data_IF_137967575720
#
_entry.id   IF_137967575720
#
_cell.length_a   1.000
_cell.length_b   1.000
_cell.length_c   1.000
_cell.angle_alpha   90.00
_cell.angle_beta   90.00
_cell.angle_gamma   90.00
#
_symmetry.space_group_name_H-M   'P 1'
#
loop_
_entity.id
_entity.type
_entity.pdbx_description
1 polymer ?
#
# COMPACT_ATOMS: atom_id res chain seq x y z
N UNK A 1 -10.69 -30.72 -26.66
CA UNK A 1 -9.41 -30.67 -25.84
C UNK A 1 -8.39 -31.45 -25.90
N UNK A 2 -7.24 -30.82 -26.60
CA UNK A 2 -6.34 -31.32 -27.40
C UNK A 2 -5.22 -30.85 -26.12
N UNK A 3 -5.40 -30.94 -25.49
CA UNK A 3 -4.40 -30.85 -24.16
C UNK A 3 -4.38 -32.19 -23.37
N UNK A 4 -3.26 -32.73 -23.47
CA UNK A 4 -3.14 -34.03 -22.57
C UNK A 4 -2.95 -34.11 -20.86
N UNK A 5 -3.33 -32.68 -20.28
CA UNK A 5 -3.03 -32.47 -19.01
C UNK A 5 -3.94 -32.16 -17.93
N UNK A 6 -3.79 -32.43 -16.79
CA UNK A 6 -4.83 -32.45 -15.79
C UNK A 6 -6.01 -31.23 -15.46
N UNK A 7 -7.24 -31.23 -15.94
CA UNK A 7 -7.33 -29.73 -15.64
C UNK A 7 -7.08 -28.65 -14.50
N UNK A 8 -6.18 -27.32 -14.85
CA UNK A 8 -5.88 -26.12 -13.68
C UNK A 8 -4.17 -26.82 -13.65
N UNK A 9 -3.62 -27.51 -14.48
CA UNK A 9 -2.00 -27.49 -14.53
C UNK A 9 -1.67 -26.50 -15.45
N UNK A 10 -0.46 -26.13 -15.32
CA UNK A 10 -0.06 -25.27 -15.80
C UNK A 10 0.28 -25.24 -17.46
N UNK A 11 0.50 -26.06 -17.66
CA UNK A 11 -0.07 -26.36 -19.01
C UNK A 11 -0.82 -26.31 -19.53
N UNK A 12 -2.12 -26.69 -19.38
CA UNK A 12 -3.50 -26.36 -19.31
C UNK A 12 -4.24 -25.08 -19.27
N UNK A 13 -3.83 -24.35 -18.14
CA UNK A 13 -3.80 -22.53 -17.99
C UNK A 13 -2.97 -22.20 -19.41
N UNK A 14 -2.08 -22.50 -19.96
CA UNK A 14 -1.11 -21.46 -20.68
C UNK A 14 -1.66 -21.68 -22.16
N UNK A 15 -1.83 -23.34 -22.37
CA UNK A 15 -2.67 -23.55 -23.72
C UNK A 15 -3.91 -23.00 -23.80
N UNK A 16 -5.09 -22.82 -22.91
CA UNK A 16 -5.77 -22.45 -22.96
C UNK A 16 -6.10 -20.83 -22.93
N UNK A 17 -5.00 -20.15 -22.24
CA UNK A 17 -4.72 -18.51 -22.33
C UNK A 17 -4.59 -18.05 -23.56
N UNK A 18 -3.30 -18.90 -24.35
CA UNK A 18 -3.03 -18.90 -25.64
C UNK A 18 -4.09 -18.60 -26.80
N UNK A 19 -4.83 -19.58 -26.39
CA UNK A 19 -5.97 -19.77 -27.40
C UNK A 19 -7.14 -18.75 -27.41
N UNK A 20 -7.13 -18.34 -26.14
CA UNK A 20 -8.26 -16.79 -25.97
C UNK A 20 -7.98 -15.73 -26.41
N UNK A 21 -6.20 -15.58 -26.11
CA UNK A 21 -5.62 -14.73 -26.48
C UNK A 21 -5.13 -13.92 -28.01
N UNK A 22 -5.07 -15.77 -29.11
CA UNK A 22 -5.27 -15.60 -29.93
C UNK A 22 -6.51 -15.47 -30.88
N UNK A 23 -7.28 -15.70 -30.46
CA UNK A 23 -8.98 -15.87 -30.70
C UNK A 23 -9.25 -14.24 -30.42
N UNK A 24 -8.79 -13.45 -29.52
CA UNK A 24 -9.00 -11.79 -29.09
C UNK A 24 -8.64 -10.89 -30.39
N UNK A 25 -7.33 -11.84 -30.36
CA UNK A 25 -6.68 -10.90 -31.72
C UNK A 25 -7.26 -10.92 -33.07
N UNK A 26 -7.36 -12.39 -33.10
CA UNK A 26 -8.23 -13.05 -34.44
C UNK A 26 -9.62 -11.51 -34.67
N UNK A 27 -10.27 -11.79 -33.55
CA UNK A 27 -11.72 -10.97 -33.88
C UNK A 27 -11.97 -9.81 -33.60
N UNK A 28 -10.40 -9.40 -33.30
CA UNK A 28 -10.89 -8.23 -32.55
C UNK A 28 -11.56 -7.60 -31.44
N UNK A 29 -11.95 -9.06 -30.37
CA UNK A 29 -12.52 -8.51 -29.50
C UNK A 29 -12.06 -8.73 -28.22
N UNK A 30 -12.67 -8.15 -27.05
CA UNK A 30 -11.49 -7.90 -25.32
C UNK A 30 -12.15 -9.50 -25.06
N UNK A 31 -11.27 -9.64 -24.26
CA UNK A 31 -11.62 -11.08 -23.23
C UNK A 31 -10.63 -10.51 -22.42
N UNK A 32 -11.59 -11.11 -21.42
CA UNK A 32 -11.23 -10.59 -19.49
C UNK A 32 -11.65 -12.43 -19.26
N UNK A 33 -10.13 -12.58 -18.27
CA UNK A 33 -9.38 -14.16 -18.16
C UNK A 33 -9.94 -13.60 -16.44
N UNK A 34 -10.87 -14.61 -15.78
CA UNK A 34 -11.12 -14.07 -14.29
C UNK A 34 -9.64 -14.96 -13.37
N UNK A 35 -8.59 -14.75 -13.13
CA UNK A 35 -7.80 -16.21 -12.17
C UNK A 35 -8.29 -15.59 -10.59
N UNK A 36 -8.14 -16.48 -10.06
CA UNK A 36 -8.40 -16.78 -8.73
C UNK A 36 -6.75 -16.81 -8.04
N UNK A 37 -6.06 -15.73 -6.92
CA UNK A 37 -5.05 -15.58 -6.10
C UNK A 37 -5.33 -16.73 -5.24
N UNK A 38 -3.65 -17.44 -5.12
CA UNK A 38 -3.62 -18.02 -4.10
C UNK A 38 -3.25 -17.58 -2.62
N UNK A 39 -3.09 -18.11 -1.55
CA UNK A 39 -3.09 -17.68 -0.34
C UNK A 39 -1.69 -16.65 0.29
N UNK A 40 -0.84 -16.62 -1.15
CA UNK A 40 0.41 -16.31 -0.96
C UNK A 40 0.43 -14.98 -1.96
N UNK A 41 -0.71 -14.40 -2.53
CA UNK A 41 -1.16 -13.70 -3.54
C UNK A 41 -0.51 -13.76 -5.04
N UNK A 42 -0.56 -14.60 -5.21
CA UNK A 42 -0.25 -15.12 -6.95
C UNK A 42 -1.80 -15.74 -7.44
N UNK A 43 -1.80 -15.66 -8.83
CA UNK A 43 -2.61 -15.71 -9.09
C UNK A 43 -2.48 -17.35 -9.32
N UNK A 44 -3.51 -17.92 -9.45
CA UNK A 44 -3.79 -19.64 -8.96
C UNK A 44 -3.68 -20.00 -10.79
N UNK A 45 -2.25 -20.43 -10.79
CA UNK A 45 -1.62 -20.66 -12.05
C UNK A 45 -0.60 -19.81 -12.35
N UNK A 46 0.31 -20.40 -13.79
CA UNK A 46 1.33 -19.54 -13.88
C UNK A 46 1.45 -18.63 -14.10
N UNK A 47 2.53 -17.54 -13.79
CA UNK A 47 2.73 -16.32 -13.92
C UNK A 47 3.29 -15.91 -15.24
N UNK A 48 3.19 -17.20 -15.95
CA UNK A 48 3.23 -17.23 -17.55
C UNK A 48 1.71 -16.83 -17.69
N UNK A 49 0.43 -16.75 -17.15
CA UNK A 49 -0.31 -16.01 -18.19
C UNK A 49 -0.04 -14.40 -18.01
N UNK A 50 0.76 -14.01 -17.05
CA UNK A 50 0.23 -12.15 -16.89
C UNK A 50 2.02 -12.28 -17.73
N UNK A 51 2.82 -12.58 -18.76
CA UNK A 51 3.44 -12.20 -19.16
C UNK A 51 2.59 -12.32 -20.85
N UNK A 52 1.57 -12.94 -20.77
CA UNK A 52 0.84 -13.54 -22.11
C UNK A 52 -0.18 -12.54 -22.59
N UNK A 53 -0.94 -11.71 -21.58
CA UNK A 53 -1.86 -10.72 -21.59
C UNK A 53 -1.59 -9.29 -22.03
N UNK A 54 -2.70 -8.75 -22.19
CA UNK A 54 -1.74 -6.95 -22.94
C UNK A 54 -1.87 -6.00 -21.11
N UNK A 55 -3.10 -6.74 -20.17
CA UNK A 55 -3.82 -6.18 -19.00
C UNK A 55 -3.22 -6.82 -17.78
N UNK A 56 -2.97 -6.65 -16.62
CA UNK A 56 -2.74 -7.52 -15.42
C UNK A 56 -3.61 -6.90 -14.67
N UNK A 57 -4.83 -7.13 -13.71
CA UNK A 57 -5.47 -6.54 -12.98
C UNK A 57 -5.52 -7.25 -11.37
N UNK A 58 -5.26 -6.53 -10.14
CA UNK A 58 -5.03 -7.52 -9.21
C UNK A 58 -6.40 -6.71 -8.43
N UNK A 59 -7.38 -7.20 -7.74
CA UNK A 59 -8.41 -6.91 -6.71
C UNK A 59 -8.04 -7.49 -5.55
N UNK A 60 -7.74 -6.41 -4.49
CA UNK A 60 -7.50 -6.46 -3.82
C UNK A 60 -8.64 -6.36 -2.53
N UNK A 61 -8.10 -7.33 -0.99
CA UNK A 61 -9.38 -6.85 -0.21
C UNK A 61 -8.93 -7.57 1.03
N UNK A 62 -8.73 -7.44 2.15
CA UNK A 62 -8.95 -8.01 3.21
C UNK A 62 -10.18 -8.42 4.03
N UNK A 63 -10.20 -9.61 4.39
CA UNK A 63 -11.83 -9.76 4.88
C UNK A 63 -12.28 -9.24 5.96
N UNK A 64 -12.84 -8.42 6.16
CA UNK A 64 -13.58 -7.44 7.30
C UNK A 64 -13.36 -5.87 6.93
N UNK A 65 -12.31 -5.46 6.02
CA UNK A 65 -12.47 -4.17 5.29
C UNK A 65 -13.73 -4.13 4.26
N UNK A 66 -14.42 -2.98 4.15
CA UNK A 66 -15.56 -2.54 3.42
C UNK A 66 -14.82 -1.92 2.09
N UNK A 67 -13.71 -1.72 1.93
CA UNK A 67 -13.16 -1.53 0.76
C UNK A 67 -12.11 -2.60 -0.18
N UNK A 68 -12.13 -2.53 -1.64
CA UNK A 68 -11.44 -2.90 -2.55
C UNK A 68 -10.92 -2.32 -3.39
N UNK A 69 -9.58 -2.01 -3.45
CA UNK A 69 -8.67 -2.22 -4.49
C UNK A 69 -8.22 -2.82 -6.01
N UNK A 70 -8.68 -2.00 -7.06
CA UNK A 70 -8.21 -2.39 -7.94
C UNK A 70 -6.91 -2.10 -8.52
N UNK A 71 -5.73 -2.34 -8.19
CA UNK A 71 -4.49 -2.36 -9.11
C UNK A 71 -4.10 -2.82 -10.36
N UNK A 72 -3.86 -1.76 -11.38
CA UNK A 72 -3.14 -2.06 -12.29
C UNK A 72 -1.69 -2.46 -12.37
N UNK A 73 -0.94 -4.15 -12.33
CA UNK A 73 -0.38 -4.53 -12.19
C UNK A 73 0.61 -4.77 -13.66
N UNK A 74 -0.09 -4.61 -14.71
CA UNK A 74 1.05 -4.34 -15.93
C UNK A 74 0.02 -3.90 -16.84
N UNK A 75 -0.21 -2.96 -17.31
CA UNK A 75 -0.54 -2.53 -18.92
C UNK A 75 0.21 -1.86 -19.94
N UNK A 76 -0.20 -2.79 -20.83
CA UNK A 76 0.70 -2.70 -22.35
C UNK A 76 -0.18 -1.13 -23.21
N UNK A 77 -0.87 -0.24 -22.57
CA UNK A 77 -1.51 0.77 -23.47
C UNK A 77 -1.52 1.63 -22.76
N UNK A 78 -1.32 1.99 -21.15
CA UNK A 78 -1.12 2.62 -20.55
C UNK A 78 -0.32 2.57 -19.36
N UNK A 79 -0.53 3.37 -18.39
CA UNK A 79 0.04 3.17 -16.78
C UNK A 79 0.05 2.09 -15.92
N UNK A 80 1.09 1.70 -15.10
CA UNK A 80 0.69 1.10 -14.47
C UNK A 80 0.82 1.23 -12.36
N UNK A 81 0.61 0.18 -12.01
CA UNK A 81 0.29 0.79 -10.04
C UNK A 81 -0.51 2.10 -10.21
N UNK A 82 -1.39 1.92 -10.99
CA UNK A 82 -2.78 2.70 -11.16
C UNK A 82 -3.74 1.95 -10.78
N UNK A 83 -4.51 2.95 -9.14
CA UNK A 83 -5.69 1.84 -8.60
C UNK A 83 -7.17 3.18 -8.45
N UNK A 84 -8.24 2.10 -8.58
CA UNK A 84 -9.45 2.35 -8.11
C UNK A 84 -9.70 1.79 -6.90
N UNK A 85 -10.63 2.55 -6.10
CA UNK A 85 -11.38 2.38 -4.90
C UNK A 85 -12.85 1.58 -4.90
N UNK A 86 -12.94 0.42 -4.57
CA UNK A 86 -14.29 0.63 -4.32
C UNK A 86 -14.81 0.13 -2.84
N UNK A 87 -16.22 0.73 -2.59
CA UNK A 87 -16.73 0.56 -1.27
C UNK A 87 -18.08 -0.82 -1.47
N UNK A 88 -17.38 -1.89 -0.64
CA UNK A 88 -18.65 -3.20 -0.57
C UNK A 88 -19.97 -2.39 0.18
N UNK A 89 -20.99 -2.00 -0.75
CA UNK A 89 -22.14 -1.81 0.23
C UNK A 89 -23.29 -3.15 -0.44
N UNK A 90 -24.51 -3.04 0.41
CA UNK A 90 -25.35 -3.66 0.59
C UNK A 90 -25.82 -4.18 -1.23
N UNK A 91 -26.00 -3.27 -1.98
CA UNK A 91 -26.50 -3.38 -3.71
C UNK A 91 -24.99 -3.69 -4.29
N UNK A 92 -23.72 -3.91 -3.73
CA UNK A 92 -22.60 -4.23 -4.50
C UNK A 92 -21.04 -3.42 -4.29
N UNK A 93 -20.32 -3.45 -5.52
CA UNK A 93 -19.39 -2.44 -5.58
C UNK A 93 -19.79 -0.90 -5.73
N UNK A 94 -19.09 0.08 -4.79
CA UNK A 94 -19.24 1.52 -5.48
C UNK A 94 -18.47 2.17 -5.44
N UNK A 95 -17.86 2.92 -6.64
CA UNK A 95 -16.88 3.16 -6.70
C UNK A 95 -16.47 4.74 -5.53
N UNK A 96 -15.19 5.06 -5.21
CA UNK A 96 -14.83 5.65 -3.82
C UNK A 96 -14.38 7.04 -5.08
N UNK A 97 -14.63 7.93 -5.11
CA UNK A 97 -14.57 8.92 -5.85
C UNK A 97 -13.31 9.98 -5.09
N UNK A 98 -12.77 10.11 -3.59
CA UNK A 98 -11.88 10.06 -3.00
C UNK A 98 -11.09 9.53 -2.07
N UNK A 99 -10.20 8.47 -2.37
CA UNK A 99 -9.89 7.23 -1.57
C UNK A 99 -9.11 7.73 -0.39
N UNK A 100 -8.42 9.16 -0.48
CA UNK A 100 -8.05 9.49 0.91
C UNK A 100 -9.08 9.62 1.94
N UNK A 101 -10.25 10.40 1.88
CA UNK A 101 -11.10 10.53 2.60
C UNK A 101 -11.75 8.98 3.73
N UNK A 102 -11.10 7.80 3.10
CA UNK A 102 -10.92 6.36 3.51
C UNK A 102 -9.62 5.85 4.07
N UNK A 103 -8.97 5.86 3.82
CA UNK A 103 -7.39 5.58 4.55
C UNK A 103 -7.30 6.97 5.56
N UNK A 104 -8.26 7.86 6.19
CA UNK A 104 -7.80 8.58 7.30
C UNK A 104 -8.86 8.36 7.97
N UNK A 105 -8.70 8.32 9.69
CA UNK A 105 -8.75 8.34 10.29
C UNK A 105 -10.22 9.62 10.17
N UNK A 106 -11.30 9.07 11.62
CA UNK A 106 -12.17 10.35 11.28
C UNK A 106 -11.40 11.78 12.37
N UNK A 107 -11.28 12.91 11.55
CA UNK A 107 -11.00 13.81 12.02
C UNK A 107 -11.67 14.20 13.66
N UNK A 108 -10.91 13.57 14.20
CA UNK A 108 -11.17 14.22 15.71
C UNK A 108 -9.69 14.73 16.68
N UNK A 109 -9.50 15.07 17.72
CA UNK A 109 -8.22 15.57 18.42
C UNK A 109 -7.66 14.29 17.73
N UNK A 110 -6.09 15.51 17.68
CA UNK A 110 -5.18 14.65 17.59
C UNK A 110 -4.86 13.63 18.58
N UNK A 111 -4.07 12.62 18.12
CA UNK A 111 -3.88 11.75 19.08
C UNK A 111 -2.04 11.02 18.50
N UNK A 112 -1.23 10.53 20.12
CA UNK A 112 0.14 10.17 19.59
C UNK A 112 -0.35 9.31 19.20
N UNK A 113 1.34 9.00 17.82
CA UNK A 113 1.39 7.76 17.58
C UNK A 113 0.82 8.23 15.80
N UNK A 114 0.14 8.92 15.35
CA UNK A 114 -0.68 8.77 14.38
C UNK A 114 0.31 10.28 13.25
N UNK A 115 0.19 9.67 12.00
CA UNK A 115 0.79 10.79 11.13
C UNK A 115 0.64 9.97 9.90
N UNK A 116 0.20 11.74 8.80
CA UNK A 116 -0.73 11.23 7.62
C UNK A 116 0.52 11.68 6.61
N UNK A 117 0.46 10.13 5.89
CA UNK A 117 1.66 10.36 4.35
C UNK A 117 0.54 10.92 3.01
N UNK A 118 1.26 11.78 2.49
CA UNK A 118 0.91 12.33 1.07
C UNK A 118 1.76 11.11 0.63
N UNK A 119 1.03 10.40 -0.29
CA UNK A 119 1.78 9.20 -1.08
C UNK A 119 1.36 9.68 -2.41
N UNK A 120 2.00 8.88 -3.11
CA UNK A 120 1.75 8.61 -4.71
C UNK A 120 1.34 6.99 -4.83
N UNK A 121 0.42 6.96 -5.48
CA UNK A 121 -0.49 5.41 -5.95
C UNK A 121 0.00 5.53 -7.39
N UNK A 122 0.91 5.42 -8.00
CA UNK A 122 1.01 5.02 -9.52
C UNK A 122 1.08 6.42 -10.03
N UNK A 123 -0.22 7.02 -10.38
CA UNK A 123 -0.04 8.72 -10.61
C UNK A 123 -0.71 9.38 -9.71
N UNK A 124 -1.79 8.22 -8.83
CA UNK A 124 -3.03 9.41 -7.98
C UNK A 124 -2.09 9.56 -6.55
N UNK A 125 -2.01 10.64 -6.66
CA UNK A 125 -2.09 11.08 -4.61
C UNK A 125 -2.85 10.69 -4.05
N UNK A 126 -2.59 9.77 -3.20
CA UNK A 126 -3.33 9.61 -1.84
C UNK A 126 -2.91 9.30 -0.62
N UNK A 127 -3.79 10.45 0.45
CA UNK A 127 -3.44 10.52 1.89
C UNK A 127 -3.18 9.64 2.62
N UNK A 128 -2.62 8.83 3.54
CA UNK A 128 -2.78 7.37 4.50
C UNK A 128 -2.68 8.06 5.78
N UNK A 129 -2.88 7.21 6.65
CA UNK A 129 -2.88 7.66 7.95
C UNK A 129 -1.68 5.96 8.38
N UNK A 130 -0.71 6.89 9.23
CA UNK A 130 0.57 5.70 9.71
C UNK A 130 0.16 5.77 11.34
N UNK A 131 -0.38 4.32 11.81
CA UNK A 131 -0.50 4.86 13.54
C UNK A 131 0.74 3.51 13.80
N UNK A 132 1.24 4.17 14.54
CA UNK A 132 2.71 3.61 15.75
C UNK A 132 1.81 3.62 16.99
N UNK A 133 2.29 2.15 17.52
CA UNK A 133 1.84 2.22 18.97
C UNK A 133 3.70 1.37 19.55
N UNK A 134 4.22 2.33 20.58
CA UNK A 134 5.17 2.09 21.04
C UNK A 134 5.11 1.64 22.49
N UNK A 135 5.24 0.84 23.53
CA UNK A 135 5.46 0.40 24.40
C UNK A 135 6.47 -0.24 25.29
N UNK A 136 6.45 -0.25 26.74
CA UNK A 136 7.63 -1.38 26.75
C UNK A 136 7.30 -2.62 26.97
N UNK A 137 8.51 -3.19 26.86
CA UNK A 137 7.90 -4.93 26.17
C UNK A 137 8.11 -5.75 27.63
N UNK A 138 7.25 -6.74 28.63
CA UNK A 138 7.47 -7.40 29.22
C UNK A 138 8.39 -8.22 28.72
N UNK A 139 8.67 -8.76 27.98
CA UNK A 139 9.19 -10.19 26.94
C UNK A 139 11.30 -9.66 26.85
N UNK A 140 11.99 -10.53 27.19
CA UNK A 140 13.44 -10.75 26.88
C UNK A 140 14.11 -10.26 25.12
N UNK A 141 12.84 -10.41 24.35
CA UNK A 141 12.73 -10.10 22.99
C UNK A 141 11.77 -9.21 22.24
N UNK A 142 11.76 -7.63 22.10
CA UNK A 142 11.12 -6.68 21.82
C UNK A 142 10.05 -7.28 20.52
N UNK A 143 8.90 -6.49 20.48
CA UNK A 143 8.22 -7.12 19.39
C UNK A 143 8.21 -6.09 18.56
N UNK A 144 7.87 -6.60 17.14
CA UNK A 144 8.41 -5.87 15.92
C UNK A 144 6.87 -6.28 15.30
N UNK A 145 5.91 -5.77 14.74
CA UNK A 145 4.59 -5.95 14.61
C UNK A 145 4.28 -4.99 13.01
N UNK A 146 4.19 -5.34 11.75
CA UNK A 146 3.75 -4.44 11.08
C UNK A 146 2.59 -4.64 10.03
N UNK A 147 1.54 -4.04 9.71
CA UNK A 147 0.50 -4.32 9.05
C UNK A 147 0.61 -2.95 7.94
N UNK A 148 0.40 -3.85 6.58
CA UNK A 148 0.63 -2.60 5.51
C UNK A 148 1.54 -1.50 5.50
N UNK A 149 2.83 -2.13 5.60
CA UNK A 149 4.14 -1.26 5.56
C UNK A 149 5.23 -2.73 5.32
N UNK A 150 6.26 -2.31 5.10
CA UNK A 150 7.69 -3.26 4.96
C UNK A 150 7.97 -3.36 6.25
N UNK A 151 8.21 -4.60 7.05
CA UNK A 151 9.03 -4.61 8.18
C UNK A 151 10.44 -4.63 8.11
N UNK A 152 11.25 -4.73 7.22
CA UNK A 152 12.43 -4.74 7.04
C UNK A 152 13.11 -3.25 6.68
N UNK A 153 11.99 -2.24 5.85
CA UNK A 153 11.88 -0.88 6.00
C UNK A 153 11.81 -0.61 7.21
N UNK A 154 10.85 -0.59 8.20
CA UNK A 154 11.04 -0.22 9.84
C UNK A 154 11.62 -0.26 10.55
N UNK A 155 12.61 -1.94 10.33
CA UNK A 155 14.00 -2.20 11.18
C UNK A 155 15.01 -1.06 10.68
N UNK A 156 15.02 -0.57 9.30
CA UNK A 156 16.08 0.60 8.79
C UNK A 156 15.98 1.64 9.71
N UNK A 157 14.62 1.73 9.59
CA UNK A 157 13.93 3.55 10.62
C UNK A 157 14.58 3.52 11.72
N UNK A 158 13.98 2.54 12.32
CA UNK A 158 14.31 1.76 13.75
C UNK A 158 16.06 2.14 13.93
N UNK A 159 16.97 1.35 13.38
CA UNK A 159 18.11 1.73 13.55
C UNK A 159 18.46 3.60 13.06
N UNK A 160 18.51 4.01 12.31
CA UNK A 160 18.68 5.33 12.05
C UNK A 160 18.19 6.03 13.23
N UNK A 161 17.04 6.11 13.63
CA UNK A 161 16.49 7.25 14.93
C UNK A 161 17.41 6.38 15.93
N UNK A 162 17.77 5.22 16.12
CA UNK A 162 18.53 4.96 17.30
C UNK A 162 20.14 5.40 16.88
N UNK A 163 21.15 5.15 16.15
CA UNK A 163 22.54 5.22 15.26
C UNK A 163 22.64 6.49 15.79
N UNK A 164 21.70 7.46 14.24
CA UNK A 164 21.78 8.56 14.49
C UNK A 164 21.03 10.34 14.77
N UNK A 165 19.87 9.55 15.58
CA UNK A 165 19.13 10.41 16.43
C UNK A 165 19.53 10.22 18.23
N UNK A 166 20.26 9.32 18.11
CA UNK A 166 20.27 8.84 20.01
C UNK A 166 18.81 8.56 20.24
N UNK A 167 17.83 8.05 19.57
CA UNK A 167 16.09 7.54 20.23
C UNK A 167 16.72 6.37 20.08
N UNK A 168 16.84 5.56 21.12
CA UNK A 168 16.48 4.59 21.28
C UNK A 168 15.18 3.40 21.53
N UNK A 169 14.98 2.49 20.75
CA UNK A 169 13.71 1.57 20.59
C UNK A 169 14.11 0.48 21.43
N UNK A 170 14.67 0.17 21.86
CA UNK A 170 15.51 -1.01 23.24
C UNK A 170 14.58 -0.80 24.08
N UNK A 171 14.16 -2.77 24.28
CA UNK A 171 13.17 -3.17 25.66
C UNK A 171 11.64 -1.98 25.47
N UNK A 172 11.47 -2.01 24.13
CA UNK A 172 10.18 -1.15 23.25
C UNK A 172 9.44 -2.04 22.50
N UNK A 173 8.07 -2.53 22.88
CA UNK A 173 7.48 -3.07 21.61
C UNK A 173 6.92 -2.05 20.38
N UNK A 174 7.21 -2.26 19.63
CA UNK A 174 6.71 -1.53 18.23
C UNK A 174 5.89 -1.68 17.15
N UNK A 175 4.35 -1.40 17.17
CA UNK A 175 3.41 -1.82 16.57
C UNK A 175 3.18 -0.53 15.01
N UNK A 176 3.08 -1.10 14.33
CA UNK A 176 2.89 -0.10 12.82
C UNK A 176 1.72 -0.57 12.03
N UNK A 177 0.93 0.17 11.97
CA UNK A 177 -0.39 -0.13 10.89
C UNK A 177 -0.31 1.03 9.74
N UNK A 178 -0.74 0.73 9.00
CA UNK A 178 -1.70 1.59 7.99
C UNK A 178 -3.01 1.18 8.01
N UNK A 179 -3.79 2.49 7.90
CA UNK A 179 -5.39 2.82 8.03
C UNK A 179 -5.98 2.15 7.15
N UNK A 180 -6.86 1.70 7.12
CA UNK A 180 -7.87 1.12 5.60
C UNK A 180 -7.15 0.08 4.96
N UNK A 181 -6.43 -0.83 5.92
CA UNK A 181 -6.10 -1.43 5.14
C UNK A 181 -5.03 -1.53 3.61
N UNK A 182 -4.73 -0.35 3.69
CA UNK A 182 -4.15 0.08 2.17
C UNK A 182 -2.32 -0.78 2.36
N UNK A 183 -1.53 -1.21 1.19
CA UNK A 183 -0.41 -1.51 1.39
C UNK A 183 0.49 0.05 0.49
N UNK A 184 1.22 0.36 1.82
CA UNK A 184 2.36 1.12 1.36
C UNK A 184 3.79 0.73 0.84
N UNK A 185 3.96 0.91 -0.40
CA UNK A 185 5.31 0.06 -0.83
C UNK A 185 6.99 1.83 -0.83
N UNK A 186 5.94 2.66 -1.19
CA UNK A 186 6.79 3.99 -1.49
C UNK A 186 7.61 4.29 -0.44
N UNK A 187 9.34 3.98 -0.20
CA UNK A 187 9.82 5.07 0.41
C UNK A 187 10.04 6.28 0.71
N UNK A 188 9.04 7.36 0.38
CA UNK A 188 8.36 8.80 0.99
C UNK A 188 7.78 8.60 2.23
N UNK A 189 7.51 7.64 2.61
CA UNK A 189 6.88 7.23 3.52
C UNK A 189 7.51 7.07 5.20
N UNK A 190 8.99 6.66 4.89
CA UNK A 190 9.95 6.79 5.74
C UNK A 190 10.00 7.74 7.10
N UNK A 191 9.73 9.02 6.49
CA UNK A 191 9.64 10.47 7.10
C UNK A 191 7.88 10.62 8.18
N UNK A 192 7.29 9.85 7.48
CA UNK A 192 5.63 9.84 8.54
C UNK A 192 5.71 8.34 9.56
N UNK A 193 6.75 7.41 9.05
CA UNK A 193 7.04 6.20 9.69
C UNK A 193 7.48 7.16 11.37
N UNK A 194 8.67 7.96 10.63
CA UNK A 194 9.72 7.90 11.75
C UNK A 194 8.74 9.22 12.26
N UNK A 195 8.01 9.68 11.86
CA UNK A 195 7.15 10.97 12.67
C UNK A 195 6.30 9.83 13.80
N UNK A 196 5.23 9.12 13.22
CA UNK A 196 4.27 8.27 13.67
C UNK A 196 5.16 7.40 15.02
N UNK A 197 6.11 7.10 14.78
CA UNK A 197 7.15 6.33 15.89
C UNK A 197 7.43 6.96 17.25
N UNK A 198 8.38 8.32 16.75
CA UNK A 198 8.52 9.58 17.31
C UNK A 198 7.15 9.42 18.37
N UNK A 199 6.28 10.17 17.68
CA UNK A 199 4.70 11.12 18.04
C UNK A 199 4.33 9.92 19.37
N UNK A 200 4.67 8.35 18.85
CA UNK A 200 3.95 7.40 20.26
C UNK A 200 4.71 6.92 21.33
N UNK A 201 5.92 7.42 20.97
CA UNK A 201 7.18 7.24 22.07
C UNK A 201 7.52 8.08 22.74
N UNK A 202 7.15 9.85 22.71
CA UNK A 202 7.29 10.75 23.29
C UNK A 202 5.57 11.26 23.89
N UNK A 203 4.45 10.40 23.72
CA UNK A 203 3.34 11.18 24.03
C UNK A 203 2.48 12.02 23.63
N UNK A 204 3.51 12.59 22.66
CA UNK A 204 3.10 13.90 21.65
C UNK A 204 2.49 13.92 20.12
N UNK A 205 1.36 14.62 19.92
CA UNK A 205 0.41 14.26 18.91
C UNK A 205 1.18 15.08 17.77
N UNK A 206 0.93 14.67 16.63
CA UNK A 206 1.51 15.60 15.52
C UNK A 206 0.49 16.69 15.42
N UNK A 207 1.00 17.78 14.49
CA UNK A 207 -0.41 18.51 14.45
C UNK A 207 -1.35 18.21 13.25
N UNK A 208 -2.75 18.58 13.77
CA UNK A 208 -3.74 17.66 12.85
C UNK A 208 -3.55 17.86 11.60
N UNK A 209 -3.27 19.21 11.12
CA UNK A 209 -3.41 19.65 9.79
C UNK A 209 -2.12 19.39 9.09
N UNK A 210 -0.90 18.48 9.61
CA UNK A 210 0.26 18.24 9.07
C UNK A 210 0.21 17.30 7.72
N UNK A 211 0.80 17.13 6.85
CA UNK A 211 1.33 15.79 6.41
C UNK A 211 2.52 15.84 6.15
N UNK A 212 3.37 14.29 6.21
CA UNK A 212 4.62 14.00 6.20
C UNK A 212 4.87 13.37 5.50
N UNK A 213 5.87 13.58 4.43
CA UNK A 213 6.44 12.57 3.42
C UNK A 213 8.48 13.08 3.31
N UNK A 214 8.85 11.89 2.68
CA UNK A 214 10.42 11.78 2.74
C UNK A 214 11.02 10.46 2.98
N UNK A 215 11.81 10.57 1.76
CA UNK A 215 12.91 9.28 2.23
C UNK A 215 13.93 9.29 3.55
N UNK A 216 13.76 8.28 4.00
CA UNK A 216 15.29 8.07 4.80
C UNK A 216 16.55 7.87 4.41
N UNK A 217 17.50 8.09 4.53
CA UNK A 217 19.00 7.15 4.03
C UNK A 217 19.58 6.23 5.22
N UNK A 218 20.29 5.49 5.30
CA UNK A 218 20.87 5.18 6.07
C UNK A 218 21.94 6.21 7.08
N UNK A 219 22.40 7.04 6.46
CA UNK A 219 22.77 8.23 6.52
C UNK A 219 22.72 9.24 8.32
N UNK A 220 20.96 8.96 7.64
CA UNK A 220 20.11 9.49 8.34
C UNK A 220 19.70 11.13 7.77
N UNK A 221 20.02 11.37 6.50
CA UNK A 221 19.98 12.39 5.63
C UNK A 221 18.62 12.26 5.11
N UNK A 222 17.41 13.09 4.90
CA UNK A 222 16.28 13.46 4.14
C UNK A 222 16.69 13.64 2.92
N UNK A 223 16.34 12.27 1.87
CA UNK A 223 16.32 12.69 0.39
C UNK A 223 15.22 13.54 -0.61
N UNK A 224 14.69 14.16 -1.18
CA UNK A 224 13.91 14.66 -2.19
C UNK A 224 13.26 13.53 -2.96
N UNK A 225 11.70 13.48 -2.92
CA UNK A 225 10.72 12.48 -3.46
C UNK A 225 10.11 13.60 -4.66
N UNK A 226 9.36 12.47 -5.88
CA UNK A 226 9.17 12.95 -7.12
C UNK A 226 7.62 13.22 -6.32
N UNK A 227 6.92 13.72 -7.39
CA UNK A 227 5.33 14.73 -7.36
C UNK A 227 5.20 15.07 -5.95
N UNK A 228 6.04 16.26 -5.79
CA UNK A 228 5.86 17.17 -4.24
C UNK A 228 4.45 17.90 -4.46
N UNK A 229 4.70 18.52 -5.73
CA UNK A 229 3.27 19.22 -6.00
C UNK A 229 2.24 19.00 -5.81
N UNK A 230 1.82 17.72 -6.69
CA UNK A 230 0.73 16.52 -6.17
C UNK A 230 0.27 15.96 -5.18
N UNK A 231 1.25 15.30 -4.36
CA UNK A 231 1.39 15.25 -2.92
C UNK A 231 0.74 16.98 -1.77
N UNK A 232 1.24 18.31 -2.42
CA UNK A 232 0.75 18.96 -1.79
C UNK A 232 -0.60 19.54 -2.32
N UNK A 233 -0.87 19.41 -3.09
CA UNK A 233 -2.11 19.62 -3.54
C UNK A 233 -3.64 19.06 -3.42
N UNK A 234 -3.20 17.52 -3.05
CA UNK A 234 -4.09 16.68 -2.56
C UNK A 234 -4.38 16.78 -1.19
N UNK A 235 -3.30 17.28 -0.13
CA UNK A 235 -3.42 17.42 1.29
C UNK A 235 -4.21 18.83 1.58
N UNK A 236 -3.94 20.14 0.08
CA UNK A 236 -4.29 21.21 0.44
C UNK A 236 -5.80 20.75 0.21
N UNK A 237 -6.28 20.15 -0.78
CA UNK A 237 -8.15 19.95 -1.10
C UNK A 237 -8.73 19.46 0.02
N UNK A 238 -7.74 18.59 1.04
CA UNK A 238 -8.47 17.61 2.31
C UNK A 238 -8.47 18.62 3.39
N UNK A 239 -7.72 20.06 3.14
CA UNK A 239 -7.86 20.83 4.12
C UNK A 239 -6.19 20.94 5.27
N UNK A 240 -5.47 20.13 4.93
CA UNK A 240 -4.13 20.06 5.22
C UNK A 240 -3.48 21.65 4.95
N UNK A 241 -2.89 22.21 6.05
CA UNK A 241 -2.23 23.65 5.97
C UNK A 241 -0.51 23.47 6.23
N UNK A 242 0.02 22.60 6.73
CA UNK A 242 1.40 22.34 6.94
C UNK A 242 2.13 20.73 6.27
N UNK A 243 3.23 21.14 5.65
CA UNK A 243 3.80 19.85 5.42
C UNK A 243 5.09 19.69 5.69
N UNK A 244 5.33 18.44 6.11
CA UNK A 244 7.36 18.35 6.55
C UNK A 244 8.01 17.10 5.61
#
# INVERSE_FOLDING_TARGET
DNVASAPGSVSQVRASAHELTSFAKRRGTSVILVGHVTKDGQIAGPRVVEHMVDTVLYFEGERGHQFRILRAVKNRFGPADEIGVFEMTGSGLAEVANPSALFLSERGDPSPGSAVFAGIEGTRPVLVEFQALVAPTPHSQPRRSVVGWDGGRLAMILAVLEARCGIPFAGLDVYLNVAGGMKVSEPAADLAVAAALLSAREDIALPAETVVFGEISLSGALRPVGQTENRLKEAQKLGFTAAI
#
